data_IF_410997635884
#
_entry.id   IF_410997635884
#
_cell.length_a   1.000
_cell.length_b   1.000
_cell.length_c   1.000
_cell.angle_alpha   90.00
_cell.angle_beta   90.00
_cell.angle_gamma   90.00
#
_symmetry.space_group_name_H-M   'P 1'
#
loop_
_entity.id
_entity.type
_entity.pdbx_description
1 polymer ?
#
# COMPACT_ATOMS: atom_id res chain seq x y z
N UNK A 1 -3.62 18.83 -2.05
CA UNK A 1 -3.96 17.96 -1.22
C UNK A 1 -5.18 16.47 -1.27
N UNK A 2 -4.77 15.61 -2.07
CA UNK A 2 -6.00 14.58 -2.29
C UNK A 2 -5.43 13.47 -1.78
N UNK A 3 -6.34 12.71 -0.60
CA UNK A 3 -6.03 11.05 -0.44
C UNK A 3 -7.00 10.45 -1.18
N UNK A 4 -6.65 8.89 -1.45
CA UNK A 4 -7.72 8.57 -1.92
C UNK A 4 -7.56 6.43 -1.79
N UNK A 5 -8.58 6.16 -2.00
CA UNK A 5 -7.95 4.34 -2.38
C UNK A 5 -7.87 3.87 -3.90
N UNK A 6 -6.59 3.52 -3.89
CA UNK A 6 -6.69 2.97 -5.76
C UNK A 6 -6.85 1.28 -5.58
N UNK A 7 -7.69 0.79 -6.23
CA UNK A 7 -7.42 -0.72 -6.84
C UNK A 7 -7.10 -0.60 -8.09
N UNK A 8 -6.10 -1.98 -8.10
CA UNK A 8 -5.51 -2.47 -9.33
C UNK A 8 -5.98 -4.10 -8.94
N UNK A 9 -7.17 -4.76 -10.31
CA UNK A 9 -7.05 -5.96 -10.42
C UNK A 9 -6.84 -6.50 -11.77
N UNK A 10 -5.57 -7.75 -11.80
CA UNK A 10 -5.10 -8.07 -13.17
C UNK A 10 -6.46 -8.35 -14.37
N UNK A 11 -6.67 -7.94 -15.37
CA UNK A 11 -7.60 -7.96 -16.34
C UNK A 11 -9.06 -7.53 -15.67
N UNK A 12 -9.07 -6.79 -15.02
CA UNK A 12 -10.25 -5.66 -14.81
C UNK A 12 -10.61 -4.46 -15.89
N UNK A 13 -12.16 -4.49 -15.96
CA UNK A 13 -12.16 -2.95 -16.26
C UNK A 13 -12.59 -1.91 -15.42
N UNK A 14 -12.28 -0.41 -15.42
CA UNK A 14 -12.54 0.46 -14.89
C UNK A 14 -13.63 -0.20 -14.28
N UNK A 15 -14.75 -0.30 -14.34
CA UNK A 15 -16.00 -0.09 -14.27
C UNK A 15 -15.90 -1.29 -12.99
N UNK A 16 -14.84 -2.26 -13.06
CA UNK A 16 -14.82 -3.44 -12.11
C UNK A 16 -14.17 -2.92 -11.31
N UNK A 17 -12.95 -2.16 -11.30
CA UNK A 17 -12.24 -1.95 -10.02
C UNK A 17 -13.20 -0.90 -9.46
N UNK A 18 -13.27 0.22 -10.08
CA UNK A 18 -14.47 1.21 -9.63
C UNK A 18 -15.27 0.38 -8.26
N UNK A 19 -15.92 -0.74 -8.50
CA UNK A 19 -16.90 -1.41 -7.85
C UNK A 19 -16.54 -2.31 -6.88
N UNK A 20 -15.24 -2.03 -6.74
CA UNK A 20 -14.15 -2.71 -5.68
C UNK A 20 -13.66 -2.09 -4.94
N UNK A 21 -13.54 -0.57 -5.46
CA UNK A 21 -13.17 0.14 -4.92
C UNK A 21 -14.53 1.17 -3.93
N UNK A 22 -15.65 0.77 -4.14
CA UNK A 22 -16.45 1.28 -3.70
C UNK A 22 -17.17 0.37 -2.22
N UNK A 23 -17.00 -1.08 -2.49
CA UNK A 23 -17.27 -1.70 -1.33
C UNK A 23 -16.09 -1.63 -0.55
N UNK A 24 -14.65 -1.79 -1.17
CA UNK A 24 -13.32 -1.35 0.08
C UNK A 24 -13.89 -0.14 1.06
N UNK A 25 -14.35 0.81 0.64
CA UNK A 25 -14.38 1.68 1.05
C UNK A 25 -15.84 2.02 1.93
N UNK A 26 -17.50 1.23 1.66
CA UNK A 26 -18.00 1.36 2.54
C UNK A 26 -17.60 0.21 3.50
N UNK A 27 -16.74 -0.36 3.39
CA UNK A 27 -15.83 -1.61 5.19
C UNK A 27 -15.53 -0.47 5.97
N UNK A 28 -14.62 0.54 5.67
CA UNK A 28 -13.73 1.31 6.25
C UNK A 28 -14.94 2.18 6.96
N UNK A 29 -15.63 2.79 5.53
CA UNK A 29 -16.49 4.10 6.53
C UNK A 29 -17.54 2.89 7.38
N UNK A 30 -17.84 1.65 7.57
CA UNK A 30 -18.63 0.88 8.30
C UNK A 30 -17.91 0.90 9.88
N UNK A 31 -16.72 0.82 9.35
CA UNK A 31 -15.78 0.35 10.53
C UNK A 31 -15.86 1.68 11.36
N UNK A 32 -15.49 2.85 10.77
CA UNK A 32 -15.14 3.93 10.98
C UNK A 32 -13.86 4.83 11.26
N UNK A 33 -13.38 3.92 10.59
CA UNK A 33 -11.79 4.22 10.75
C UNK A 33 -11.46 4.72 9.32
N UNK A 34 -10.50 5.81 9.46
CA UNK A 34 -9.64 6.32 8.17
C UNK A 34 -8.52 5.23 7.24
N UNK A 35 -8.97 5.46 5.71
CA UNK A 35 -8.13 4.35 5.07
C UNK A 35 -6.45 4.39 5.29
N UNK A 36 -6.05 5.94 5.64
CA UNK A 36 -4.79 5.87 6.26
C UNK A 36 -4.29 4.67 7.63
N UNK A 37 -5.37 4.59 8.27
CA UNK A 37 -5.12 3.82 9.71
C UNK A 37 -5.34 2.44 9.16
N UNK A 38 -5.72 2.07 8.76
CA UNK A 38 -6.01 0.49 7.90
C UNK A 38 -4.97 0.04 6.78
N UNK A 39 -4.39 1.11 6.09
CA UNK A 39 -3.20 1.02 5.38
C UNK A 39 -1.89 0.79 6.64
N UNK A 40 -1.80 1.90 7.01
CA UNK A 40 -0.23 1.67 8.18
C UNK A 40 -0.64 0.56 9.46
N UNK A 41 -1.59 0.00 9.42
CA UNK A 41 -1.85 -1.15 10.41
C UNK A 41 -1.57 -2.88 9.66
N UNK A 42 -1.87 -2.25 8.13
CA UNK A 42 -1.52 -3.59 7.30
C UNK A 42 0.09 -3.56 6.85
N UNK A 43 0.69 -2.42 7.10
CA UNK A 43 1.85 -2.17 6.72
C UNK A 43 3.14 -2.39 8.11
N UNK A 44 2.21 -2.41 9.35
CA UNK A 44 3.24 -2.38 10.16
C UNK A 44 3.35 -4.07 10.62
N UNK A 45 2.13 -4.67 10.07
CA UNK A 45 1.64 -6.16 10.07
C UNK A 45 3.10 -6.62 9.21
N UNK A 46 2.95 -6.49 7.61
CA UNK A 46 4.35 -7.13 6.51
C UNK A 46 5.73 -6.72 7.61
N UNK A 47 6.06 -5.43 8.62
CA UNK A 47 6.79 -5.51 8.73
C UNK A 47 7.40 -6.65 9.83
N UNK A 48 6.33 -6.21 10.86
CA UNK A 48 6.25 -7.29 11.94
C UNK A 48 6.55 -8.77 11.66
N UNK A 49 6.15 -9.48 10.19
CA UNK A 49 6.45 -10.87 9.19
C UNK A 49 7.83 -10.50 8.83
N UNK A 50 8.11 -9.37 8.58
CA UNK A 50 9.17 -9.55 7.54
C UNK A 50 10.83 -9.61 8.64
N UNK A 51 9.84 -9.36 9.76
CA UNK A 51 11.36 -10.00 10.98
C UNK A 51 10.88 -10.91 11.99
N UNK A 52 10.47 -12.28 11.35
CA UNK A 52 9.89 -13.22 12.25
C UNK A 52 8.47 -13.39 13.10
N UNK A 53 7.62 -12.27 13.32
CA UNK A 53 6.93 -12.79 14.25
C UNK A 53 7.43 -12.59 15.57
N UNK A 54 7.79 -11.49 15.82
CA UNK A 54 8.35 -11.38 17.05
C UNK A 54 7.58 -11.24 18.50
N UNK A 55 7.10 -12.00 19.45
CA UNK A 55 6.21 -12.07 20.33
C UNK A 55 7.02 -10.67 21.19
N UNK A 56 5.65 -9.86 21.63
CA UNK A 56 5.91 -8.41 22.33
C UNK A 56 6.31 -7.33 21.37
N UNK A 57 6.11 -7.49 20.12
CA UNK A 57 6.90 -6.14 19.48
C UNK A 57 6.40 -4.72 19.94
N UNK A 58 7.54 -4.11 20.34
CA UNK A 58 6.97 -2.68 20.37
C UNK A 58 6.31 -1.68 19.70
N UNK A 59 6.51 -2.44 18.03
CA UNK A 59 6.75 -1.43 17.24
C UNK A 59 4.90 -1.90 16.25
N UNK A 60 4.66 -3.27 17.20
CA UNK A 60 3.20 -3.68 16.27
C UNK A 60 2.30 -3.80 17.36
N UNK A 61 1.53 -3.01 17.42
CA UNK A 61 0.07 -2.86 18.82
C UNK A 61 -1.12 -4.26 18.36
N UNK A 62 -2.05 -3.91 19.61
CA UNK A 62 -3.19 -4.58 19.07
C UNK A 62 -4.47 -3.24 18.44
N UNK A 63 -3.74 -2.47 18.29
CA UNK A 63 -4.82 -0.94 17.57
C UNK A 63 -4.17 -1.60 15.69
N UNK A 64 -2.80 -2.02 15.28
CA UNK A 64 -2.74 -2.32 14.12
C UNK A 64 -2.83 -3.21 13.77
N UNK A 65 -2.84 -4.22 14.53
CA UNK A 65 -3.78 -5.55 14.49
C UNK A 65 -5.20 -5.45 13.83
N UNK A 66 -5.86 -4.81 14.77
CA UNK A 66 -7.14 -4.20 14.05
C UNK A 66 -7.37 -3.46 12.45
N UNK A 67 -6.65 -2.49 12.52
CA UNK A 67 -6.39 -2.04 11.48
C UNK A 67 -5.91 -2.77 10.63
N UNK A 68 -4.67 -3.66 10.16
CA UNK A 68 -4.39 -4.67 9.27
C UNK A 68 -6.00 -5.68 8.80
N UNK A 69 -6.12 -5.76 10.14
CA UNK A 69 -7.45 -6.84 9.86
C UNK A 69 -8.47 -6.22 8.82
N UNK A 70 -9.00 -4.64 9.46
CA UNK A 70 -9.60 -4.06 8.19
C UNK A 70 -9.50 -3.73 7.10
N UNK A 71 -7.96 -3.39 6.78
CA UNK A 71 -7.62 -3.80 5.37
C UNK A 71 -7.71 -4.57 4.45
N UNK A 72 -7.21 -5.59 5.14
CA UNK A 72 -8.01 -6.85 4.62
C UNK A 72 -9.51 -7.64 4.61
N UNK A 73 -9.78 -6.94 5.18
CA UNK A 73 -11.64 -7.22 5.27
C UNK A 73 -12.27 -5.89 3.86
N UNK A 74 -11.18 -4.93 3.63
CA UNK A 74 -11.94 -3.54 2.93
C UNK A 74 -11.22 -4.37 1.43
N UNK A 75 -9.97 -5.46 1.19
CA UNK A 75 -9.33 -5.78 -0.12
C UNK A 75 -10.01 -6.69 -0.45
N UNK A 76 -11.00 -7.95 0.10
CA UNK A 76 -11.33 -8.98 -0.08
C UNK A 76 -12.81 -8.31 -0.39
N UNK A 77 -13.43 -7.56 -0.16
CA UNK A 77 -14.46 -6.62 -0.35
C UNK A 77 -14.66 -6.23 -2.01
N UNK A 78 -13.27 -5.54 -1.86
CA UNK A 78 -12.82 -5.46 -3.49
C UNK A 78 -12.51 -5.82 -4.43
N UNK A 79 -12.05 -7.50 -4.10
CA UNK A 79 -12.15 -8.53 -4.72
C UNK A 79 -13.45 -8.92 -5.05
N UNK A 80 -14.05 -8.93 -4.49
CA UNK A 80 -15.08 -10.16 -4.14
C UNK A 80 -16.54 -8.80 -5.24
N UNK A 81 -16.28 -7.60 -5.13
CA UNK A 81 -17.44 -6.69 -6.24
C UNK A 81 -16.84 -6.25 -7.38
N UNK A 82 -15.50 -6.26 -7.56
CA UNK A 82 -14.75 -6.36 -8.94
C UNK A 82 -14.91 -7.87 -9.86
N UNK A 83 -14.27 -9.15 -8.83
CA UNK A 83 -14.58 -9.97 -9.84
C UNK A 83 -16.01 -10.79 -9.72
N UNK A 84 -17.35 -9.68 -9.16
CA UNK A 84 -18.60 -10.62 -9.16
C UNK A 84 -18.98 -11.48 -10.66
N UNK A 85 -18.86 -11.26 -11.55
CA UNK A 85 -19.05 -11.28 -12.93
C UNK A 85 -18.33 -12.36 -13.54
N UNK A 86 -16.83 -12.47 -12.89
CA UNK A 86 -15.80 -13.29 -13.69
C UNK A 86 -16.32 -15.00 -13.36
N UNK A 87 -15.87 -15.50 -14.46
CA UNK A 87 -15.93 -17.15 -14.46
C UNK A 87 -14.94 -17.79 -13.35
N UNK A 88 -16.34 -18.34 -12.72
CA UNK A 88 -15.87 -19.32 -11.90
C UNK A 88 -14.55 -20.29 -11.63
N UNK A 89 -14.31 -20.57 -13.30
CA UNK A 89 -12.89 -21.33 -13.48
C UNK A 89 -11.86 -20.48 -13.45
N UNK A 90 -11.38 -19.05 -13.80
CA UNK A 90 -10.64 -18.37 -13.42
C UNK A 90 -9.46 -18.56 -12.19
N UNK A 91 -8.20 -18.09 -12.62
CA UNK A 91 -7.50 -18.19 -11.36
C UNK A 91 -7.59 -16.61 -10.29
N UNK A 92 -7.36 -17.06 -9.27
CA UNK A 92 -7.14 -15.46 -8.67
C UNK A 92 -6.32 -14.74 -9.53
N UNK A 93 -6.89 -13.45 -9.77
CA UNK A 93 -6.30 -12.62 -9.92
C UNK A 93 -5.11 -11.89 -8.94
N UNK A 94 -4.10 -11.39 -9.67
CA UNK A 94 -3.51 -10.37 -8.76
C UNK A 94 -3.88 -9.23 -8.67
N UNK A 95 -3.94 -8.72 -7.39
CA UNK A 95 -4.99 -7.41 -6.45
C UNK A 95 -4.22 -6.64 -5.85
N UNK A 96 -3.86 -5.28 -6.03
CA UNK A 96 -3.22 -4.23 -5.48
C UNK A 96 -4.35 -2.98 -4.68
N UNK A 97 -4.75 -3.32 -3.43
CA UNK A 97 -5.25 -1.97 -2.69
C UNK A 97 -4.21 -1.11 -2.17
N UNK A 98 -4.16 -0.15 -2.26
CA UNK A 98 -3.72 0.82 -1.93
C UNK A 98 -4.43 2.81 -1.57
N UNK A 99 -3.48 2.86 -0.46
CA UNK A 99 -3.74 4.38 0.43
C UNK A 99 -2.97 5.23 -0.39
N UNK A 100 -3.32 6.37 -1.47
CA UNK A 100 -2.60 7.26 -2.10
C UNK A 100 -2.95 8.56 -1.89
N UNK A 101 -1.50 9.09 -1.76
CA UNK A 101 -1.42 10.66 -1.14
C UNK A 101 -0.51 11.07 -2.51
N UNK A 102 -1.41 12.32 -2.62
CA UNK A 102 -0.59 13.23 -3.85
C UNK A 102 0.48 13.57 -3.42
N UNK A 103 1.57 14.10 -4.48
CA UNK A 103 2.63 14.84 -4.49
C UNK A 103 2.92 15.84 -3.13
N UNK A 104 1.64 16.70 -3.05
CA UNK A 104 1.15 17.80 -1.89
C UNK A 104 1.29 17.18 -0.61
N UNK A 105 0.23 16.61 -0.48
CA UNK A 105 0.38 15.22 0.91
C UNK A 105 0.84 14.84 1.32
N UNK A 106 2.00 14.07 -0.09
CA UNK A 106 3.40 13.73 0.29
C UNK A 106 4.26 14.30 1.10
N UNK A 107 4.57 15.41 0.81
CA UNK A 107 5.42 16.84 0.92
C UNK A 107 4.97 17.57 2.22
N UNK A 108 3.56 17.43 2.35
CA UNK A 108 3.70 18.03 3.87
C UNK A 108 3.62 17.19 5.27
N UNK A 109 3.37 15.61 4.39
CA UNK A 109 3.74 14.86 5.70
C UNK A 109 5.56 14.32 5.74
N UNK A 110 6.08 14.88 4.92
CA UNK A 110 7.84 14.36 4.96
C UNK A 110 7.70 16.11 6.07
N UNK A 111 7.15 16.98 5.44
CA UNK A 111 8.11 18.08 6.11
C UNK A 111 8.06 18.21 7.84
N UNK A 112 6.44 17.46 8.23
CA UNK A 112 5.85 17.16 9.37
C UNK A 112 6.86 16.26 10.29
N UNK A 113 7.04 15.34 9.91
CA UNK A 113 8.00 14.35 10.36
C UNK A 113 9.49 14.63 10.31
N UNK A 114 10.29 15.43 9.86
CA UNK A 114 11.40 16.01 9.36
C UNK A 114 12.23 14.63 8.37
N UNK A 115 13.29 14.88 7.83
CA UNK A 115 14.60 13.83 7.08
C UNK A 115 14.64 12.99 7.84
N UNK A 116 14.20 12.13 9.18
CA UNK A 116 14.30 11.34 9.51
C UNK A 116 14.75 9.90 8.90
N UNK A 117 14.53 9.66 7.69
CA UNK A 117 14.66 8.92 6.65
C UNK A 117 16.55 8.73 6.57
N UNK A 118 17.17 9.19 7.33
CA UNK A 118 18.50 9.15 7.10
C UNK A 118 19.22 8.06 6.35
N UNK A 119 18.05 6.96 5.74
CA UNK A 119 18.03 6.03 4.98
C UNK A 119 18.98 5.90 3.53
N UNK A 120 18.68 7.45 3.19
CA UNK A 120 18.90 7.63 1.39
C UNK A 120 20.30 7.48 1.80
N UNK A 121 20.73 6.39 1.12
CA UNK A 121 22.47 7.04 0.57
C UNK A 121 22.50 7.52 -0.43
N UNK A 122 23.06 8.93 -0.01
CA UNK A 122 23.15 9.89 -0.86
C UNK A 122 24.86 9.57 -1.59
N UNK A 123 24.61 9.23 -3.06
CA UNK A 123 25.85 9.22 -3.61
C UNK A 123 26.85 10.26 -3.63
N UNK A 124 28.07 9.74 -3.01
CA UNK A 124 28.68 10.84 -3.46
C UNK A 124 28.86 11.25 -4.81
N UNK A 125 29.25 12.49 -5.42
CA UNK A 125 29.48 13.10 -6.79
C UNK A 125 30.00 11.78 -7.75
N UNK A 126 31.03 11.36 -7.18
CA UNK A 126 31.87 10.13 -7.88
C UNK A 126 31.00 9.02 -7.58
N UNK A 127 30.23 8.54 -7.08
CA UNK A 127 29.25 7.15 -7.06
C UNK A 127 28.07 7.12 -7.55
N UNK A 128 27.49 8.45 -8.19
CA UNK A 128 26.77 9.17 -9.56
C UNK A 128 27.28 9.02 -10.93
N UNK A 129 28.38 9.49 -10.69
CA UNK A 129 29.05 9.33 -12.05
C UNK A 129 29.35 7.87 -12.38
N UNK A 130 29.95 7.38 -11.46
CA UNK A 130 30.04 5.91 -11.73
C UNK A 130 28.77 4.98 -12.25
N UNK A 131 27.50 5.77 -11.62
CA UNK A 131 26.19 4.70 -11.95
C UNK A 131 25.94 5.11 -13.32
N UNK A 132 25.76 6.51 -13.46
CA UNK A 132 25.41 6.89 -14.70
C UNK A 132 26.39 6.33 -15.96
N UNK A 133 27.65 6.19 -15.60
CA UNK A 133 28.31 5.29 -16.50
C UNK A 133 28.09 3.97 -16.51
N UNK A 134 27.76 3.30 -15.62
CA UNK A 134 26.89 1.98 -15.44
C UNK A 134 25.73 1.85 -16.44
N UNK A 135 25.18 2.36 -16.64
CA UNK A 135 23.91 2.70 -17.54
C UNK A 135 23.83 2.86 -18.50
N UNK A 136 24.60 3.87 -18.93
CA UNK A 136 25.11 4.07 -20.52
C UNK A 136 25.84 3.20 -21.12
N UNK A 137 26.89 2.03 -19.66
CA UNK A 137 27.42 0.63 -20.63
C UNK A 137 26.95 0.34 -21.22
N UNK A 138 25.18 0.05 -20.95
CA UNK A 138 24.03 -1.02 -21.30
C UNK A 138 24.24 -2.47 -20.21
N UNK A 139 23.85 -2.69 -19.46
CA UNK A 139 23.45 -3.79 -18.41
C UNK A 139 24.23 -5.24 -19.23
N UNK A 140 25.03 -5.57 -18.17
CA UNK A 140 24.95 -7.05 -19.04
C UNK A 140 24.33 -7.98 -19.44
#
# INVERSE_FOLDING_TARGET
MKMFLQLHVEGATEAEEMRGLEAAAAVLIKAGVHPSDAADGHFAREGWDMRGFPENDPDFTDEDAKNAALWDQAEQAAIEACCADWPADRLRPEVELEFVMDDEAKAALYAAHGDDDDDDLEFTPEQQVAYENWLRAGKP
#
